data_IF_210244152094
#
_entry.id   IF_210244152094
#
_cell.length_a   1.000
_cell.length_b   1.000
_cell.length_c   1.000
_cell.angle_alpha   90.00
_cell.angle_beta   90.00
_cell.angle_gamma   90.00
#
_symmetry.space_group_name_H-M   'P 1'
#
loop_
_entity.id
_entity.type
_entity.pdbx_description
1 polymer ?
#
# COMPACT_ATOMS: atom_id res chain seq x y z
N UNK A 1 -37.87 7.40 -1.35
CA UNK A 1 -37.72 6.13 -0.12
C UNK A 1 -38.83 4.94 0.13
N UNK A 2 -39.75 5.71 0.66
CA UNK A 2 -41.15 5.18 1.97
C UNK A 2 -41.83 4.34 0.14
N UNK A 3 -42.18 4.96 -0.45
CA UNK A 3 -42.88 4.38 -1.57
C UNK A 3 -42.16 3.54 -2.18
N UNK A 4 -40.35 3.59 -2.30
CA UNK A 4 -39.90 2.18 -3.16
C UNK A 4 -39.73 0.96 -2.24
N UNK A 5 -39.77 1.22 -1.23
CA UNK A 5 -39.64 0.58 0.04
C UNK A 5 -40.78 -0.40 0.53
N UNK A 6 -41.97 0.23 0.36
CA UNK A 6 -43.44 -0.52 0.21
C UNK A 6 -43.81 -1.40 -0.98
N UNK A 7 -43.35 -0.77 -2.05
CA UNK A 7 -43.80 -1.53 -3.19
C UNK A 7 -42.61 -2.50 -3.83
N UNK A 8 -41.33 -2.32 -3.12
CA UNK A 8 -40.09 -3.26 -3.18
C UNK A 8 -39.36 -3.19 -4.90
N UNK A 9 -39.07 -2.43 -5.01
CA UNK A 9 -38.52 -0.96 -6.20
C UNK A 9 -37.20 -1.12 -5.61
N UNK A 10 -36.27 -1.64 -6.37
CA UNK A 10 -34.68 -1.44 -6.04
C UNK A 10 -34.44 0.07 -6.61
N UNK A 11 -34.11 0.73 -6.06
CA UNK A 11 -33.62 2.46 -6.63
C UNK A 11 -32.24 2.00 -5.87
N UNK A 12 -31.78 3.04 -6.81
CA UNK A 12 -29.99 3.45 -7.03
C UNK A 12 -30.24 5.35 -7.12
N UNK A 13 -29.63 5.82 -6.05
CA UNK A 13 -29.30 6.83 -6.10
C UNK A 13 -28.28 7.42 -6.65
N UNK A 14 -28.10 8.37 -7.84
CA UNK A 14 -26.50 9.32 -7.62
C UNK A 14 -26.45 9.94 -7.09
N UNK A 15 -25.45 10.46 -6.15
CA UNK A 15 -24.62 11.58 -5.69
C UNK A 15 -23.48 12.11 -5.72
N UNK A 16 -22.95 13.05 -5.45
CA UNK A 16 -21.86 13.51 -5.68
C UNK A 16 -20.80 13.73 -3.88
N UNK A 17 -19.61 13.52 -4.25
CA UNK A 17 -19.23 13.96 -3.00
C UNK A 17 -18.53 15.33 -2.91
N UNK A 18 -18.09 15.79 -2.05
CA UNK A 18 -17.39 17.32 -1.47
C UNK A 18 -16.20 17.10 -1.67
N UNK A 19 -15.01 17.90 -1.90
CA UNK A 19 -14.01 17.55 -1.68
C UNK A 19 -13.28 17.09 -0.15
N UNK A 20 -14.09 17.30 0.83
CA UNK A 20 -13.95 17.21 2.29
C UNK A 20 -14.09 15.18 2.28
N UNK A 21 -14.57 14.96 1.23
CA UNK A 21 -15.15 13.39 1.13
C UNK A 21 -16.84 12.87 1.34
N UNK A 22 -17.17 14.17 2.05
CA UNK A 22 -18.91 13.93 2.46
C UNK A 22 -19.44 14.31 1.28
N UNK A 23 -20.82 13.35 1.39
CA UNK A 23 -21.87 13.39 0.10
C UNK A 23 -22.50 14.73 0.47
N UNK A 24 -21.90 15.04 -0.64
CA UNK A 24 -23.07 17.23 -1.20
C UNK A 24 -24.23 16.28 -0.76
N UNK A 25 -24.94 16.94 0.78
CA UNK A 25 -25.92 17.28 0.70
C UNK A 25 -26.74 16.05 2.25
N UNK A 26 -27.46 16.27 3.08
CA UNK A 26 -27.93 15.94 4.04
C UNK A 26 -27.46 14.32 4.32
N UNK A 27 -26.50 14.02 5.45
CA UNK A 27 -25.93 13.04 5.66
C UNK A 27 -27.18 11.68 6.16
N UNK A 28 -28.81 12.14 5.57
CA UNK A 28 -29.70 11.50 6.00
C UNK A 28 -30.10 10.39 4.73
N UNK A 29 -29.34 10.98 3.68
CA UNK A 29 -29.31 9.96 2.61
C UNK A 29 -28.39 8.83 3.28
N UNK A 30 -27.37 8.47 3.87
CA UNK A 30 -26.70 7.38 3.68
C UNK A 30 -27.43 6.64 4.86
N UNK A 31 -28.21 7.44 6.05
CA UNK A 31 -28.56 6.41 6.52
C UNK A 31 -29.77 5.73 6.08
N UNK A 32 -30.57 6.45 5.38
CA UNK A 32 -31.70 5.89 4.84
C UNK A 32 -31.50 4.72 3.54
N UNK A 33 -30.55 4.95 2.95
CA UNK A 33 -30.31 3.66 2.16
C UNK A 33 -29.56 2.27 2.77
N UNK A 34 -29.84 1.16 2.17
CA UNK A 34 -29.48 -0.11 2.76
C UNK A 34 -27.78 -0.64 2.57
N UNK A 35 -27.29 0.26 1.00
CA UNK A 35 -26.07 0.18 0.68
C UNK A 35 -25.63 1.51 0.08
N UNK A 36 -24.13 1.92 0.83
CA UNK A 36 -23.28 3.08 0.09
C UNK A 36 -22.17 2.43 -0.61
N UNK A 37 -21.79 2.88 -1.82
CA UNK A 37 -21.03 2.62 -2.88
C UNK A 37 -20.55 4.38 -3.15
N UNK A 38 -18.67 3.87 -3.02
CA UNK A 38 -18.05 5.36 -3.00
C UNK A 38 -17.58 4.87 -4.53
N UNK A 39 -17.30 5.52 -5.78
CA UNK A 39 -16.82 5.92 -6.66
C UNK A 39 -15.55 6.52 -6.54
N UNK A 40 -14.22 6.08 -6.37
CA UNK A 40 -13.41 7.17 -6.36
C UNK A 40 -12.21 7.26 -7.12
N UNK A 41 -11.53 7.94 -7.51
CA UNK A 41 -10.36 7.95 -8.78
C UNK A 41 -9.42 9.37 -8.34
N UNK A 42 -8.31 9.41 -9.01
CA UNK A 42 -7.73 10.78 -8.99
C UNK A 42 -7.64 10.83 -10.38
N UNK A 43 -7.63 12.43 -10.56
CA UNK A 43 -7.62 12.86 -11.73
C UNK A 43 -6.79 12.60 -13.25
N UNK A 44 -5.23 12.41 -12.44
CA UNK A 44 -4.45 11.73 -13.56
C UNK A 44 -4.46 10.12 -13.40
N UNK A 45 -5.15 9.40 -12.82
CA UNK A 45 -4.59 7.97 -13.40
C UNK A 45 -6.07 7.64 -13.99
N UNK A 46 -5.87 6.54 -14.87
CA UNK A 46 -7.71 5.78 -15.67
C UNK A 46 -8.20 5.16 -14.69
N UNK A 47 -7.94 4.69 -13.57
CA UNK A 47 -8.05 3.56 -12.45
C UNK A 47 -9.51 4.25 -11.35
N UNK A 48 -9.94 3.72 -11.40
CA UNK A 48 -11.56 3.94 -10.44
C UNK A 48 -11.06 2.49 -9.40
N UNK A 49 -11.86 3.56 -8.07
CA UNK A 49 -11.70 2.45 -7.42
C UNK A 49 -13.62 2.49 -6.63
N UNK A 50 -14.21 1.05 -6.96
CA UNK A 50 -15.68 1.19 -5.94
C UNK A 50 -15.39 0.68 -4.79
N UNK A 51 -15.93 1.04 -3.82
CA UNK A 51 -15.97 0.85 -2.31
C UNK A 51 -16.80 0.87 -1.68
N UNK A 52 -17.25 -0.22 -1.15
CA UNK A 52 -18.61 -0.59 0.08
C UNK A 52 -18.15 0.39 0.99
N UNK A 53 -19.01 1.89 1.37
CA UNK A 53 -18.65 2.25 3.05
C UNK A 53 -19.84 1.57 3.70
N UNK A 54 -21.05 1.69 3.39
CA UNK A 54 -21.94 0.92 3.90
C UNK A 54 -22.69 0.00 3.00
N UNK A 55 -23.03 -1.50 3.86
CA UNK A 55 -23.41 -2.46 3.46
C UNK A 55 -24.39 -3.78 5.05
N UNK A 56 -26.05 -2.86 5.36
CA UNK A 56 -26.64 -3.34 5.76
C UNK A 56 -26.56 -5.11 5.82
N UNK A 57 -26.66 -5.63 4.37
CA UNK A 57 -27.02 -7.42 4.33
C UNK A 57 -25.64 -7.76 3.72
N UNK A 58 -24.28 -7.18 4.05
CA UNK A 58 -23.32 -7.98 3.72
C UNK A 58 -22.03 -6.93 4.15
N UNK A 59 -20.54 -7.87 3.43
CA UNK A 59 -19.43 -6.96 3.93
C UNK A 59 -19.15 -5.58 3.04
N UNK A 60 -18.54 -4.65 3.99
CA UNK A 60 -18.10 -3.58 2.86
C UNK A 60 -16.79 -3.75 2.92
N UNK A 61 -15.95 -4.93 3.09
CA UNK A 61 -14.50 -5.05 2.60
C UNK A 61 -13.75 -5.46 1.04
N UNK A 62 -15.24 -5.30 0.86
CA UNK A 62 -15.06 -6.06 -1.09
C UNK A 62 -14.80 -4.64 -1.75
N UNK A 63 -13.34 -4.46 -2.53
CA UNK A 63 -13.38 -3.39 -3.60
C UNK A 63 -13.79 -3.77 -5.02
N UNK A 64 -13.73 -3.18 -5.75
CA UNK A 64 -13.98 -3.22 -7.44
C UNK A 64 -12.85 -2.49 -8.15
N UNK A 65 -11.87 -3.03 -9.22
CA UNK A 65 -11.12 -1.82 -9.28
C UNK A 65 -11.68 -1.94 -10.69
N UNK A 66 -11.47 -0.90 -11.70
CA UNK A 66 -11.83 -0.41 -13.13
C UNK A 66 -10.89 0.29 -13.42
N UNK A 67 -10.76 0.13 -14.88
CA UNK A 67 -10.48 1.31 -15.63
C UNK A 67 -10.71 1.67 -16.52
N UNK A 68 -10.84 3.26 -16.93
CA UNK A 68 -11.44 4.33 -18.00
C UNK A 68 -10.66 3.90 -19.30
N UNK A 69 -11.32 3.39 -20.04
CA UNK A 69 -10.82 3.30 -21.53
C UNK A 69 -11.83 4.37 -22.51
N UNK A 70 -11.68 4.26 -23.74
CA UNK A 70 -12.38 4.82 -24.66
C UNK A 70 -13.85 4.31 -24.87
N UNK A 71 -13.87 3.07 -24.50
CA UNK A 71 -15.50 2.54 -24.42
C UNK A 71 -16.13 2.60 -23.20
N UNK A 72 -15.50 3.10 -22.20
CA UNK A 72 -16.28 3.49 -21.01
C UNK A 72 -15.42 2.78 -19.24
N UNK A 73 -15.95 2.78 -18.65
CA UNK A 73 -15.50 1.65 -17.33
C UNK A 73 -15.42 0.62 -17.60
N UNK A 74 -13.98 -0.28 -17.68
CA UNK A 74 -13.85 -1.58 -17.78
C UNK A 74 -12.86 -2.23 -16.49
N UNK A 75 -13.75 -3.56 -15.81
CA UNK A 75 -12.89 -4.22 -14.88
C UNK A 75 -11.77 -4.29 -14.66
N UNK A 76 -10.82 -4.52 -14.10
CA UNK A 76 -9.19 -4.85 -13.79
C UNK A 76 -9.83 -6.07 -12.51
N UNK A 77 -9.32 -7.49 -13.27
CA UNK A 77 -9.56 -8.76 -12.87
C UNK A 77 -8.22 -8.55 -12.19
N UNK A 78 -6.98 -8.46 -12.30
CA UNK A 78 -5.70 -8.63 -11.65
C UNK A 78 -4.70 -7.12 -11.43
N UNK A 79 -5.63 -6.57 -10.23
CA UNK A 79 -4.99 -4.79 -9.84
C UNK A 79 -3.43 -4.71 -9.56
N UNK A 80 -3.22 -6.26 -9.17
CA UNK A 80 -1.63 -5.95 -8.66
C UNK A 80 -0.56 -6.25 -9.85
N UNK A 81 -1.16 -7.04 -10.97
CA UNK A 81 -0.41 -6.93 -11.96
C UNK A 81 -0.09 -5.66 -13.12
N UNK A 82 -1.38 -4.96 -12.78
CA UNK A 82 -1.39 -3.85 -13.89
C UNK A 82 -0.35 -2.66 -12.72
N UNK A 83 -0.06 -3.01 -11.92
CA UNK A 83 0.19 -1.96 -10.87
C UNK A 83 2.32 -1.81 -10.92
N UNK A 84 2.41 -3.65 -11.02
CA UNK A 84 3.52 -4.06 -10.94
C UNK A 84 4.30 -4.20 -12.46
N UNK A 85 3.69 -4.27 -13.24
CA UNK A 85 3.83 -4.18 -14.88
C UNK A 85 4.92 -3.88 -15.11
N UNK A 86 4.53 -2.07 -15.06
CA UNK A 86 6.17 -1.25 -15.66
C UNK A 86 6.92 -1.38 -15.21
N UNK A 87 7.62 -2.26 -13.82
CA UNK A 87 8.39 -1.89 -13.01
C UNK A 87 9.57 -1.76 -14.02
N UNK A 88 10.64 -1.65 -13.88
CA UNK A 88 12.26 -1.47 -14.28
C UNK A 88 12.81 -2.85 -13.80
N UNK A 89 13.83 -3.00 -14.89
CA UNK A 89 14.94 -4.30 -14.08
C UNK A 89 15.34 -3.42 -13.43
N UNK A 90 15.56 -4.08 -11.77
CA UNK A 90 15.94 -3.88 -10.33
C UNK A 90 16.88 -2.22 -10.09
N UNK A 91 16.18 -1.02 -10.17
CA UNK A 91 17.02 0.29 -9.73
C UNK A 91 17.19 0.14 -8.39
N UNK A 92 18.05 0.87 -7.63
CA UNK A 92 18.10 1.12 -6.63
C UNK A 92 17.00 1.93 -6.09
N UNK A 93 16.03 1.87 -4.79
CA UNK A 93 15.24 3.01 -4.60
C UNK A 93 13.53 2.46 -5.30
N UNK A 94 14.04 1.25 -5.36
CA UNK A 94 12.32 0.49 -6.00
C UNK A 94 11.92 -1.01 -5.06
N UNK A 95 10.91 -1.06 -4.47
CA UNK A 95 10.55 -2.23 -3.55
C UNK A 95 9.22 -2.98 -4.05
N UNK A 96 8.86 -3.84 -3.79
CA UNK A 96 7.19 -4.20 -3.99
C UNK A 96 6.85 -4.10 -2.50
N UNK A 97 5.60 -4.18 -2.02
CA UNK A 97 5.05 -4.25 -1.22
C UNK A 97 3.35 -5.04 -1.04
N UNK A 98 2.89 -5.78 -0.44
CA UNK A 98 1.17 -6.13 -0.50
C UNK A 98 0.77 -5.13 0.67
N UNK A 99 -0.48 -4.13 0.07
CA UNK A 99 -1.36 -3.24 0.70
C UNK A 99 -2.60 -4.38 1.06
N UNK A 100 -3.35 -3.86 1.90
CA UNK A 100 -4.71 -4.38 1.77
C UNK A 100 -5.80 -3.29 1.42
N UNK A 101 -6.77 -3.49 0.55
CA UNK A 101 -7.97 -2.75 0.05
C UNK A 101 -9.06 -3.73 0.63
N UNK A 102 -9.60 -3.41 1.61
CA UNK A 102 -10.27 -4.36 2.54
C UNK A 102 -9.88 -5.67 2.85
N UNK A 103 -10.63 -6.84 2.28
CA UNK A 103 -9.84 -8.06 2.11
C UNK A 103 -9.39 -8.19 1.16
N UNK A 104 -8.47 -7.87 -0.05
CA UNK A 104 -7.93 -8.01 -1.18
C UNK A 104 -6.88 -7.31 -1.10
N UNK A 105 -5.95 -8.07 -1.16
CA UNK A 105 -4.35 -7.81 -1.40
C UNK A 105 -4.18 -7.35 -2.31
N UNK A 106 -3.05 -6.05 -2.61
CA UNK A 106 -2.55 -5.27 -3.81
C UNK A 106 -1.08 -5.44 -3.45
N UNK A 107 -0.34 -5.66 -4.59
CA UNK A 107 0.69 -5.79 -4.89
C UNK A 107 1.19 -4.25 -5.57
N UNK A 108 2.30 -3.27 -4.64
CA UNK A 108 2.43 -1.91 -5.07
C UNK A 108 3.58 -2.00 -5.22
N UNK A 109 4.51 -0.90 -6.08
CA UNK A 109 5.86 -0.93 -6.00
C UNK A 109 6.11 0.40 -5.41
N UNK A 110 6.73 0.83 -4.36
CA UNK A 110 7.37 1.66 -3.79
C UNK A 110 8.71 2.06 -4.38
N UNK A 111 8.69 3.53 -4.99
CA UNK A 111 10.00 4.32 -5.24
C UNK A 111 10.21 5.38 -4.09
N UNK A 112 12.09 5.27 -3.82
CA UNK A 112 12.31 6.39 -3.30
C UNK A 112 13.73 7.36 -4.02
N UNK A 113 13.55 8.47 -3.96
CA UNK A 113 14.84 9.03 -4.72
C UNK A 113 15.66 9.68 -3.02
N UNK A 114 17.02 9.55 -3.06
CA UNK A 114 17.48 10.51 -2.23
C UNK A 114 18.75 11.36 -2.76
N UNK A 115 18.61 12.43 -1.70
CA UNK A 115 19.96 13.26 -2.60
C UNK A 115 20.57 14.17 -1.70
N UNK A 116 21.69 14.31 -2.18
CA UNK A 116 22.11 15.27 -1.01
C UNK A 116 21.10 16.47 -0.84
N UNK A 117 20.91 17.41 0.39
CA UNK A 117 20.56 18.80 0.01
C UNK A 117 21.41 19.46 -0.19
N UNK A 118 20.95 20.57 -0.80
CA UNK A 118 21.75 21.68 -1.08
C UNK A 118 21.92 23.02 -0.42
N UNK A 119 20.54 23.03 -0.12
CA UNK A 119 19.96 24.03 0.68
C UNK A 119 19.64 24.00 2.06
N UNK A 120 20.23 24.16 2.73
CA UNK A 120 19.52 23.99 4.35
C UNK A 120 19.26 23.00 4.87
N UNK A 121 17.53 22.94 5.15
CA UNK A 121 17.11 22.10 5.51
C UNK A 121 16.10 20.72 4.88
N UNK A 122 16.62 19.68 5.12
CA UNK A 122 16.57 18.73 4.43
C UNK A 122 14.73 18.36 3.75
N UNK A 123 14.59 18.07 2.66
CA UNK A 123 13.11 18.28 2.22
C UNK A 123 12.56 16.83 2.54
N UNK A 124 11.58 16.61 2.74
CA UNK A 124 10.77 15.14 2.64
C UNK A 124 9.73 15.17 1.74
N UNK A 125 9.47 14.60 0.76
CA UNK A 125 8.20 14.56 -0.37
C UNK A 125 7.62 12.66 0.24
N UNK A 126 6.49 12.80 0.18
CA UNK A 126 5.27 12.09 0.60
C UNK A 126 4.38 12.08 -0.52
N UNK A 127 4.46 10.69 -1.77
CA UNK A 127 3.37 10.88 -2.32
C UNK A 127 2.62 9.52 -1.91
N UNK A 128 1.31 9.43 -1.97
CA UNK A 128 0.67 8.43 -1.98
C UNK A 128 0.94 7.31 -0.23
N UNK A 129 1.80 7.91 0.30
CA UNK A 129 2.13 7.94 2.05
C UNK A 129 2.55 8.90 3.10
N UNK A 130 1.23 8.71 4.67
CA UNK A 130 1.58 10.13 5.33
C UNK A 130 2.85 10.15 5.33
N UNK A 131 2.73 11.50 5.43
CA UNK A 131 4.17 12.26 5.45
C UNK A 131 4.81 11.86 7.10
N UNK A 132 3.75 12.32 7.58
CA UNK A 132 4.14 12.22 9.50
C UNK A 132 5.20 10.97 9.74
N UNK A 133 4.34 10.02 9.30
CA UNK A 133 4.99 8.34 9.17
C UNK A 133 6.22 8.44 8.20
N UNK A 134 6.21 8.86 6.99
CA UNK A 134 7.33 8.86 6.47
C UNK A 134 8.45 9.37 7.38
N UNK A 135 8.30 10.70 7.96
CA UNK A 135 9.29 11.24 8.83
C UNK A 135 9.79 10.48 9.81
N UNK A 136 9.02 9.87 10.44
CA UNK A 136 9.51 9.13 11.59
C UNK A 136 9.86 7.70 11.33
N UNK A 137 9.97 6.97 10.16
CA UNK A 137 10.22 5.84 10.00
C UNK A 137 11.95 6.10 9.71
N UNK A 138 12.01 7.30 8.84
CA UNK A 138 13.13 7.77 8.26
C UNK A 138 14.61 8.26 9.95
N UNK A 139 13.57 8.87 10.54
CA UNK A 139 14.30 9.02 11.87
C UNK A 139 14.72 7.68 12.62
N UNK A 140 13.90 6.47 12.58
CA UNK A 140 14.08 5.21 12.89
C UNK A 140 15.34 4.73 12.22
N UNK A 141 15.21 4.77 10.98
CA UNK A 141 16.27 4.16 10.12
C UNK A 141 17.92 4.80 10.33
N UNK A 142 17.71 5.77 10.36
CA UNK A 142 19.35 6.83 11.02
C UNK A 142 19.48 6.69 12.28
N UNK A 143 18.67 6.69 13.15
CA UNK A 143 18.85 6.13 14.85
C UNK A 143 19.18 4.95 15.00
N UNK A 144 18.41 4.06 14.39
CA UNK A 144 18.61 2.33 14.57
C UNK A 144 19.15 1.64 13.56
N UNK A 145 19.70 2.18 12.48
CA UNK A 145 19.91 1.33 11.31
C UNK A 145 21.33 1.86 10.93
N UNK A 146 21.70 3.36 11.00
CA UNK A 146 23.03 4.16 10.89
C UNK A 146 23.02 4.26 9.54
N UNK A 147 21.59 4.41 9.10
CA UNK A 147 21.39 5.28 7.54
C UNK A 147 21.50 6.65 7.41
N UNK A 148 22.39 7.19 6.93
CA UNK A 148 22.39 8.79 7.77
C UNK A 148 21.95 9.62 6.33
N UNK A 149 20.32 9.70 6.74
CA UNK A 149 19.27 11.06 6.05
C UNK A 149 19.32 12.08 6.90
N UNK A 150 19.74 12.48 7.56
CA UNK A 150 19.48 14.03 7.98
C UNK A 150 20.30 14.86 7.28
N UNK A 151 21.19 14.39 5.95
CA UNK A 151 21.25 15.19 5.12
C UNK A 151 20.79 15.28 3.57
N UNK A 152 19.77 14.50 3.86
CA UNK A 152 20.00 14.15 2.19
C UNK A 152 18.44 14.91 2.34
N UNK A 153 17.83 15.17 1.07
CA UNK A 153 16.57 14.88 0.96
C UNK A 153 15.69 13.89 0.18
N UNK A 154 14.70 13.66 0.65
CA UNK A 154 13.74 12.33 0.31
C UNK A 154 12.84 12.54 -0.23
N UNK A 155 12.50 11.87 -1.25
CA UNK A 155 11.40 12.02 -2.09
C UNK A 155 10.35 10.05 -2.04
N UNK A 156 9.72 10.07 -1.68
CA UNK A 156 8.92 8.56 -1.66
C UNK A 156 7.61 8.60 -2.60
N UNK A 157 7.45 7.68 -3.37
CA UNK A 157 6.09 7.42 -4.00
C UNK A 157 5.77 6.23 -4.30
N UNK A 158 4.01 6.21 -4.15
CA UNK A 158 3.48 5.00 -4.34
C UNK A 158 3.53 5.13 -5.75
N UNK A 159 4.06 4.06 -6.87
CA UNK A 159 3.45 3.85 -8.07
C UNK A 159 1.97 3.49 -8.45
N UNK A 160 1.39 3.91 -9.05
CA UNK A 160 0.06 3.75 -9.59
C UNK A 160 -1.03 5.21 -8.69
N UNK A 161 -0.33 6.00 -8.06
CA UNK A 161 -1.38 7.35 -7.51
C UNK A 161 -2.28 6.30 -6.33
N UNK A 162 -1.94 5.29 -5.70
CA UNK A 162 -2.32 4.67 -4.72
C UNK A 162 -1.83 5.32 -2.80
N UNK A 163 -2.90 5.24 -2.44
CA UNK A 163 -2.98 5.88 -1.05
C UNK A 163 -2.76 4.54 -0.13
N UNK A 164 -1.79 4.54 0.78
CA UNK A 164 -1.22 3.48 1.48
C UNK A 164 -1.00 4.12 2.86
N UNK A 165 -1.80 3.79 3.70
CA UNK A 165 -1.91 3.98 5.12
C UNK A 165 -1.83 2.82 6.15
N UNK A 166 -1.44 1.50 5.57
CA UNK A 166 -1.57 0.84 6.40
C UNK A 166 -0.05 0.29 7.00
N UNK A 167 0.16 -0.05 8.42
CA UNK A 167 1.48 -0.30 9.08
C UNK A 167 2.52 -1.38 8.50
N UNK A 168 1.66 -2.26 7.62
CA UNK A 168 2.28 -3.41 7.12
C UNK A 168 3.20 -3.01 5.93
N UNK A 169 3.38 -1.65 5.43
CA UNK A 169 4.69 -1.57 4.29
C UNK A 169 5.66 -0.44 5.36
N UNK A 170 5.89 -0.71 6.39
CA UNK A 170 6.80 0.30 6.80
C UNK A 170 8.06 -0.07 7.14
N UNK A 171 8.42 -1.36 6.86
CA UNK A 171 9.67 -1.77 6.27
C UNK A 171 9.99 -1.73 5.00
N UNK A 172 9.19 -1.75 4.12
CA UNK A 172 8.94 -1.59 2.41
C UNK A 172 9.55 0.26 2.94
N UNK A 173 9.29 0.85 3.65
CA UNK A 173 9.48 2.30 3.02
C UNK A 173 11.03 2.59 3.52
N UNK A 174 11.26 1.96 4.64
CA UNK A 174 12.27 1.69 5.14
C UNK A 174 13.58 1.22 4.78
N UNK A 175 13.40 -0.09 3.60
CA UNK A 175 14.61 -0.77 2.85
C UNK A 175 14.69 -0.22 1.37
N UNK A 176 13.62 0.64 1.32
CA UNK A 176 13.62 1.45 0.02
C UNK A 176 14.59 2.45 -0.25
N UNK A 177 14.07 3.61 1.22
CA UNK A 177 15.04 4.89 1.55
C UNK A 177 16.78 4.29 2.00
N UNK A 178 16.58 3.30 2.21
CA UNK A 178 18.27 2.74 2.18
C UNK A 178 18.90 1.97 0.93
N UNK A 179 18.03 1.48 -0.13
CA UNK A 179 18.78 1.16 -1.15
C UNK A 179 18.78 2.49 -2.29
N UNK A 180 17.91 2.91 -2.05
CA UNK A 180 18.17 4.84 -3.31
C UNK A 180 19.36 5.31 -1.88
N UNK A 181 19.42 5.07 -0.92
CA UNK A 181 20.74 6.07 -0.19
C UNK A 181 22.16 5.36 -0.36
N UNK A 182 22.21 3.74 -0.40
CA UNK A 182 23.58 3.40 -1.14
C UNK A 182 23.79 3.19 -2.25
N UNK A 183 22.47 3.10 -3.43
CA UNK A 183 22.47 3.34 -4.67
C UNK A 183 22.80 1.33 -4.66
N UNK A 184 21.89 0.49 -3.82
CA UNK A 184 22.31 -1.09 -4.19
C UNK A 184 20.87 -1.40 -3.87
N UNK A 185 20.22 -2.00 -5.68
CA UNK A 185 19.09 -2.22 -5.57
C UNK A 185 18.48 -3.77 -4.59
N UNK A 186 16.97 -3.21 -4.55
CA UNK A 186 16.38 -4.89 -3.70
C UNK A 186 16.46 -5.96 -4.88
N UNK A 187 16.22 -7.39 -4.76
CA UNK A 187 15.94 -7.66 -5.75
C UNK A 187 14.23 -7.90 -6.06
N UNK A 188 13.96 -7.85 -7.18
CA UNK A 188 12.80 -7.90 -8.53
C UNK A 188 11.92 -8.59 -7.72
N UNK A 189 12.53 -9.80 -7.12
CA UNK A 189 11.61 -10.76 -7.10
C UNK A 189 11.16 -11.08 -5.95
N UNK A 190 11.42 -9.80 -4.87
CA UNK A 190 11.11 -9.92 -3.50
C UNK A 190 10.25 -8.92 -3.29
N UNK A 191 8.95 -9.02 -2.24
CA UNK A 191 7.98 -8.53 -1.39
C UNK A 191 8.80 -8.46 -0.02
N UNK A 192 8.22 -7.63 0.19
CA UNK A 192 8.86 -6.51 1.78
C UNK A 192 7.73 -6.47 2.84
N UNK A 193 7.66 -6.99 3.78
CA UNK A 193 6.50 -6.67 4.45
C UNK A 193 6.66 -6.41 5.71
N UNK A 194 6.48 -5.63 6.84
CA UNK A 194 6.01 -5.46 8.37
C UNK A 194 5.66 -4.22 9.08
N UNK A 195 5.35 -3.98 10.05
CA UNK A 195 4.97 -3.00 10.80
C UNK A 195 6.59 -2.56 11.12
N UNK A 196 7.06 -1.26 11.14
CA UNK A 196 8.36 -1.06 12.44
C UNK A 196 8.16 -0.18 13.73
N UNK A 197 8.49 -0.60 14.52
CA UNK A 197 8.27 0.38 16.08
C UNK A 197 9.39 1.33 15.91
N UNK A 198 9.36 2.18 16.53
CA UNK A 198 10.04 3.07 17.22
C UNK A 198 11.39 2.61 17.45
N UNK A 199 11.81 1.55 18.37
CA UNK A 199 13.12 0.81 18.87
C UNK A 199 13.60 0.19 17.84
N UNK A 200 13.30 -0.12 16.19
CA UNK A 200 13.69 -0.45 15.39
C UNK A 200 13.25 -1.84 15.17
N UNK A 201 12.02 -2.38 16.07
CA UNK A 201 11.73 -3.34 16.25
C UNK A 201 10.71 -4.11 14.76
N UNK A 202 10.67 -4.79 14.15
CA UNK A 202 9.51 -5.50 13.10
C UNK A 202 8.45 -6.22 14.03
N UNK A 203 7.33 -6.32 13.47
CA UNK A 203 6.04 -6.21 14.29
C UNK A 203 5.38 -6.86 13.22
N UNK A 204 4.26 -7.86 13.80
CA UNK A 204 3.23 -8.57 13.19
C UNK A 204 2.79 -7.88 12.27
N UNK A 205 2.17 -8.26 11.65
CA UNK A 205 0.60 -7.75 10.28
C UNK A 205 -0.13 -8.36 10.46
N UNK A 206 -1.17 -8.06 10.05
CA UNK A 206 -2.53 -8.89 9.63
C UNK A 206 -2.69 -9.32 8.26
N UNK A 207 -3.47 -10.19 8.06
CA UNK A 207 -3.83 -11.39 6.66
C UNK A 207 -2.29 -11.49 6.12
N UNK A 208 -1.40 -11.76 6.63
CA UNK A 208 -0.14 -12.19 6.16
C UNK A 208 -0.06 -13.00 4.82
N UNK A 209 -1.06 -14.41 4.94
CA UNK A 209 -1.24 -15.50 4.56
C UNK A 209 -2.03 -15.16 2.83
N UNK A 210 -2.91 -13.86 2.73
CA UNK A 210 -3.16 -13.09 1.99
C UNK A 210 -2.55 -12.73 0.86
N UNK A 211 -1.65 -12.24 1.73
CA UNK A 211 -0.16 -11.15 1.03
C UNK A 211 0.81 -12.42 0.05
N UNK A 212 0.53 -13.06 1.18
CA UNK A 212 2.13 -14.10 0.58
C UNK A 212 1.57 -15.39 -0.65
N UNK A 213 0.17 -15.75 -0.34
CA UNK A 213 -0.62 -16.38 -1.95
C UNK A 213 -1.11 -15.32 -3.30
N UNK A 214 -1.13 -13.49 -2.86
CA UNK A 214 -1.12 -13.07 -3.82
C UNK A 214 0.55 -12.77 -4.64
N UNK A 215 1.17 -12.74 -3.86
CA UNK A 215 2.81 -12.56 -4.41
C UNK A 215 2.86 -14.05 -4.91
N UNK A 216 2.63 -15.21 -4.34
CA UNK A 216 3.03 -16.02 -4.90
C UNK A 216 2.57 -16.05 -6.30
N UNK A 217 1.22 -16.11 -6.58
CA UNK A 217 0.57 -16.11 -7.86
C UNK A 217 0.86 -15.00 -8.87
N UNK A 218 1.48 -14.15 -8.05
CA UNK A 218 2.79 -13.21 -9.50
C UNK A 218 4.18 -13.27 -9.20
N UNK A 219 4.08 -14.86 -9.05
CA UNK A 219 5.49 -15.35 -9.03
C UNK A 219 6.42 -14.91 -8.52
N UNK A 220 6.40 -13.69 -7.42
CA UNK A 220 7.59 -13.83 -6.67
C UNK A 220 8.32 -14.59 -5.80
N UNK A 221 9.53 -14.47 -5.80
CA UNK A 221 10.74 -16.12 -5.43
C UNK A 221 10.44 -16.03 -4.01
N UNK A 222 10.58 -14.69 -3.26
CA UNK A 222 10.91 -14.39 -1.97
C UNK A 222 9.94 -13.55 -1.50
N UNK A 223 10.33 -13.39 0.30
CA UNK A 223 9.61 -12.56 0.73
C UNK A 223 10.10 -12.49 2.43
N UNK A 224 10.37 -10.64 2.68
CA UNK A 224 10.76 -10.81 4.06
C UNK A 224 9.60 -9.90 4.74
N UNK A 225 9.81 -10.93 6.00
CA UNK A 225 8.44 -10.45 6.99
C UNK A 225 9.00 -10.85 8.28
N UNK A 226 8.03 -10.28 9.25
CA UNK A 226 8.43 -10.65 10.64
C UNK A 226 8.18 -11.82 11.36
N UNK A 227 9.44 -12.34 12.19
CA UNK A 227 9.75 -13.59 12.33
C UNK A 227 8.17 -14.03 13.33
N UNK A 228 7.63 -13.04 14.04
CA UNK A 228 6.47 -13.59 14.12
C UNK A 228 5.04 -14.10 13.52
N UNK A 229 5.49 -13.50 12.32
CA UNK A 229 4.27 -13.56 11.52
C UNK A 229 4.92 -15.23 10.73
N UNK A 230 6.23 -15.90 10.71
CA UNK A 230 6.16 -16.31 10.02
C UNK A 230 6.26 -18.35 10.46
N UNK A 231 6.64 -17.62 12.14
CA UNK A 231 6.34 -18.66 13.19
C UNK A 231 4.92 -19.13 13.33
N UNK A 232 4.07 -18.26 12.42
CA UNK A 232 2.69 -18.76 13.08
C UNK A 232 2.03 -19.48 11.37
N UNK A 233 2.80 -19.12 10.26
CA UNK A 233 2.29 -19.75 9.14
C UNK A 233 2.36 -20.92 9.17
N UNK A 234 1.35 -21.87 8.52
CA UNK A 234 0.60 -22.81 8.30
C UNK A 234 0.87 -23.71 7.50
N UNK A 235 0.54 -22.77 6.01
CA UNK A 235 1.07 -23.39 4.89
C UNK A 235 2.60 -23.46 3.71
N UNK A 236 2.45 -24.14 3.07
CA UNK A 236 3.69 -24.20 2.50
C UNK A 236 3.83 -23.35 1.20
N UNK A 237 4.44 -22.28 1.11
CA UNK A 237 4.42 -21.49 0.09
C UNK A 237 5.70 -21.93 -0.63
N UNK A 238 5.30 -21.76 -2.18
CA UNK A 238 6.91 -21.56 -3.27
C UNK A 238 7.60 -20.48 -2.57
N UNK A 239 7.24 -19.25 -1.92
CA UNK A 239 8.06 -17.83 -1.64
C UNK A 239 9.29 -19.01 -0.77
N UNK A 240 11.05 -18.76 -0.84
CA UNK A 240 11.27 -18.63 0.43
C UNK A 240 11.18 -17.29 1.29
N UNK A 241 10.65 -17.91 2.64
CA UNK A 241 10.32 -16.52 3.83
C UNK A 241 11.76 -16.71 4.27
N UNK A 242 11.64 -15.29 4.29
CA UNK A 242 13.10 -14.66 5.41
C UNK A 242 12.23 -14.15 6.68
N UNK A 243 12.40 -14.51 7.62
CA UNK A 243 11.97 -14.33 9.09
C UNK A 243 12.62 -13.04 9.47
N UNK A 244 12.19 -11.99 9.98
CA UNK A 244 13.49 -10.96 10.47
C UNK A 244 13.02 -10.29 11.89
N UNK A 245 13.87 -9.66 12.63
CA UNK A 245 13.36 -9.23 14.00
C UNK A 245 13.32 -8.00 14.26
N UNK A 246 13.95 -7.34 13.11
CA UNK A 246 14.63 -5.82 13.62
C UNK A 246 15.16 -6.19 11.88
N UNK A 247 15.03 -4.06 12.02
CA UNK A 247 15.38 -2.99 10.85
C UNK A 247 17.15 -3.19 10.20
N UNK A 248 17.61 -4.20 11.70
CA UNK A 248 19.25 -4.13 11.13
C UNK A 248 19.29 -5.45 10.75
N UNK A 249 18.30 -6.53 11.16
CA UNK A 249 17.95 -8.22 10.55
C UNK A 249 18.07 -7.75 8.89
N UNK A 250 17.18 -6.86 8.51
CA UNK A 250 16.63 -7.24 7.22
C UNK A 250 17.16 -5.99 6.45
N UNK A 251 17.98 -5.29 6.67
CA UNK A 251 18.97 -4.80 5.88
C UNK A 251 20.32 -5.78 5.28
N UNK A 252 20.79 -6.43 6.89
CA UNK A 252 21.90 -6.92 6.45
C UNK A 252 20.95 -8.24 5.16
N UNK A 253 20.02 -8.60 5.58
CA UNK A 253 19.61 -9.93 4.61
C UNK A 253 19.69 -9.81 3.06
N UNK A 254 19.47 -8.64 2.77
CA UNK A 254 19.16 -7.85 1.20
C UNK A 254 20.48 -7.05 0.68
N UNK A 255 21.44 -7.07 1.86
CA UNK A 255 23.22 -6.51 1.57
C UNK A 255 23.03 -5.27 1.59
N UNK A 256 22.22 -4.46 2.45
CA UNK A 256 22.26 -3.06 2.59
C UNK A 256 23.34 -2.64 4.05
N UNK A 257 23.72 -3.18 4.49
CA UNK A 257 24.36 -3.52 5.68
C UNK A 257 25.80 -4.25 5.55
#
# INVERSE_FOLDING_TARGET
MRVCKSRGITTIIIGHVTKEGNIAGPRVLEHMVDTVLYLEGERYFSYRILRGVKNRFGSTNEIGMFEMKDKGMCEITNPSDILISEREDNPAGSCVVATMEGTRPLLVELQALTAATVFGYPKRTANGIDYNRLSLLLAVLEKKAGVMLGSQDVYMNVVGGLKVNEPAVDLGICLVAASSFKNIPIPKDMIILGEVGLTGEVRRINLIEKRLKEAEKLGFKSCIIPESNKKDLKDNYKLDIIGIKDINEALKKIGLR
#
